data_IF_256180596122
#
_entry.id   IF_256180596122
#
_cell.length_a   1.000
_cell.length_b   1.000
_cell.length_c   1.000
_cell.angle_alpha   90.00
_cell.angle_beta   90.00
_cell.angle_gamma   90.00
#
_symmetry.space_group_name_H-M   'P 1'
#
loop_
_entity.id
_entity.type
_entity.pdbx_description
1 polymer ?
#
# COMPACT_ATOMS: atom_id res chain seq x y z
N UNK A 1 45.75 -12.51 10.94
CA UNK A 1 45.36 -11.44 12.07
C UNK A 1 46.08 -9.98 11.50
N UNK A 2 45.19 -8.85 11.45
CA UNK A 2 45.20 -8.07 11.60
C UNK A 2 46.15 -7.08 12.35
N UNK A 3 46.74 -6.32 11.63
CA UNK A 3 48.36 -5.47 12.46
C UNK A 3 47.09 -4.30 13.73
N UNK A 4 47.34 -5.11 15.17
CA UNK A 4 47.07 -4.25 16.26
C UNK A 4 46.86 -3.01 15.97
N UNK A 5 48.16 -1.89 15.65
CA UNK A 5 48.10 -0.44 15.61
C UNK A 5 46.91 -0.14 14.84
N UNK A 6 47.32 -1.15 13.39
CA UNK A 6 45.89 -0.78 12.44
C UNK A 6 44.70 -0.53 13.37
N UNK A 7 44.27 -1.97 13.78
CA UNK A 7 42.79 -1.35 14.13
C UNK A 7 43.00 -0.55 15.74
N UNK A 8 43.55 -0.49 16.27
CA UNK A 8 43.13 0.71 17.25
C UNK A 8 43.44 2.12 16.56
N UNK A 9 43.98 2.42 15.55
CA UNK A 9 43.78 3.20 15.06
C UNK A 9 42.38 3.53 14.09
N UNK A 10 41.51 2.57 13.70
CA UNK A 10 40.15 2.66 12.90
C UNK A 10 39.69 2.96 14.29
N UNK A 11 39.59 2.01 15.58
CA UNK A 11 38.61 2.28 15.98
C UNK A 11 38.90 3.61 16.89
N UNK A 12 39.68 3.80 17.11
CA UNK A 12 39.77 5.44 18.06
C UNK A 12 39.00 6.03 16.93
N UNK A 13 39.18 6.50 15.13
CA UNK A 13 38.69 7.11 14.51
C UNK A 13 36.76 7.05 14.40
N UNK A 14 36.41 5.61 14.60
CA UNK A 14 35.59 5.35 14.63
C UNK A 14 34.34 5.80 16.09
N UNK A 15 34.89 5.75 17.27
CA UNK A 15 34.39 5.99 18.12
C UNK A 15 34.16 7.72 18.63
N UNK A 16 34.69 8.53 17.67
CA UNK A 16 34.49 9.66 17.64
C UNK A 16 33.66 10.12 16.24
N UNK A 17 32.94 9.46 15.66
CA UNK A 17 32.34 9.69 14.66
C UNK A 17 30.78 8.71 14.90
N UNK A 18 30.75 7.63 15.54
CA UNK A 18 29.63 7.08 15.54
C UNK A 18 28.41 7.37 15.92
N UNK A 19 28.48 8.39 16.89
CA UNK A 19 27.24 8.76 17.48
C UNK A 19 26.51 10.14 16.25
N UNK A 20 27.35 10.31 15.32
CA UNK A 20 26.82 11.36 14.53
C UNK A 20 26.31 10.70 13.25
N UNK A 21 26.58 9.83 12.82
CA UNK A 21 26.63 8.50 11.79
C UNK A 21 25.15 7.51 11.77
N UNK A 22 24.13 7.39 10.73
CA UNK A 22 23.19 6.87 10.61
C UNK A 22 23.70 5.17 10.29
N UNK A 23 22.80 4.39 10.60
CA UNK A 23 23.27 3.05 9.77
C UNK A 23 23.82 2.53 8.41
N UNK A 24 23.88 3.39 7.83
CA UNK A 24 24.44 3.67 6.26
C UNK A 24 25.85 4.87 6.40
N UNK A 25 26.14 5.41 7.12
CA UNK A 25 26.88 6.36 7.49
C UNK A 25 27.81 5.22 7.80
N UNK A 26 28.02 4.72 8.64
CA UNK A 26 28.67 3.55 9.64
C UNK A 26 28.80 2.26 8.57
N UNK A 27 28.22 1.93 8.01
CA UNK A 27 28.40 1.47 6.99
C UNK A 27 29.57 1.89 6.26
N UNK A 28 28.92 2.89 5.36
CA UNK A 28 29.82 3.22 3.85
C UNK A 28 30.98 3.99 4.79
N UNK A 29 31.01 4.74 5.60
CA UNK A 29 32.67 4.14 5.89
C UNK A 29 33.70 3.27 6.56
N UNK A 30 32.90 2.77 7.25
CA UNK A 30 33.74 1.15 7.58
C UNK A 30 34.00 0.41 5.80
N UNK A 31 33.12 0.48 4.68
CA UNK A 31 33.61 0.42 3.67
C UNK A 31 34.43 0.62 3.28
N UNK A 32 34.82 2.26 2.98
CA UNK A 32 35.62 2.84 2.53
C UNK A 32 37.31 2.71 3.29
N UNK A 33 37.22 2.69 4.77
CA UNK A 33 38.25 1.96 5.51
C UNK A 33 38.82 1.04 5.32
N UNK A 34 37.92 -0.22 5.05
CA UNK A 34 38.26 -1.61 4.52
C UNK A 34 38.62 -1.50 2.95
N UNK A 35 38.25 -0.98 1.94
CA UNK A 35 39.15 -0.75 1.06
C UNK A 35 40.67 0.22 0.73
N UNK A 36 40.63 0.77 1.32
CA UNK A 36 41.55 1.81 1.49
C UNK A 36 43.23 0.99 2.40
N UNK A 37 42.91 0.11 3.02
CA UNK A 37 43.75 -1.34 3.79
C UNK A 37 43.82 -2.41 2.88
N UNK A 38 42.73 -2.59 1.55
CA UNK A 38 43.59 -3.46 1.01
C UNK A 38 43.27 -4.95 1.57
N UNK A 39 43.88 -5.85 1.51
CA UNK A 39 44.19 -7.10 1.24
C UNK A 39 43.94 -7.33 3.23
N UNK A 40 42.70 -7.99 3.88
CA UNK A 40 42.78 -8.10 5.32
C UNK A 40 41.98 -6.92 6.06
N UNK A 41 41.75 -5.83 4.95
CA UNK A 41 40.81 -4.54 5.68
C UNK A 41 39.68 -4.62 6.18
N UNK A 42 38.86 -5.61 6.10
CA UNK A 42 37.49 -6.23 6.03
C UNK A 42 37.98 -6.44 7.95
N UNK A 43 38.49 -7.33 8.10
CA UNK A 43 38.64 -7.72 8.89
C UNK A 43 39.52 -6.88 10.53
N UNK A 44 39.97 -6.40 9.56
CA UNK A 44 40.27 -4.87 10.66
C UNK A 44 39.66 -4.11 10.93
N UNK A 45 38.72 -3.52 10.26
CA UNK A 45 37.41 -2.82 10.52
C UNK A 45 36.73 -3.61 11.18
N UNK A 46 36.27 -5.18 10.81
CA UNK A 46 35.14 -5.54 11.44
C UNK A 46 35.70 -5.27 13.44
N UNK A 47 37.22 -5.73 13.69
CA UNK A 47 37.79 -6.07 15.19
C UNK A 47 37.62 -4.09 15.29
N UNK A 48 38.13 -4.07 14.82
CA UNK A 48 37.97 -1.86 15.10
C UNK A 48 36.64 -1.59 15.89
N UNK A 49 35.51 -2.09 14.80
CA UNK A 49 34.71 -1.51 15.25
C UNK A 49 33.42 -2.35 15.68
N UNK A 50 33.40 -3.71 15.89
CA UNK A 50 32.91 -4.87 15.68
C UNK A 50 31.48 -5.02 15.17
N UNK A 51 31.50 -4.39 13.65
CA UNK A 51 30.66 -4.83 12.53
C UNK A 51 30.61 -5.72 12.06
N UNK A 52 29.35 -6.26 11.49
CA UNK A 52 29.86 -7.94 10.77
C UNK A 52 30.63 -7.51 9.81
N UNK A 53 31.81 -8.57 9.04
CA UNK A 53 32.43 -8.55 8.01
C UNK A 53 31.45 -8.87 6.85
N UNK A 54 30.11 -9.28 7.03
CA UNK A 54 29.46 -9.18 5.61
C UNK A 54 28.52 -7.89 5.44
N UNK A 55 28.50 -7.10 6.62
CA UNK A 55 28.18 -5.47 6.82
C UNK A 55 29.12 -5.04 5.84
N UNK A 56 30.09 -5.07 6.34
CA UNK A 56 31.47 -4.09 6.08
C UNK A 56 31.09 -4.47 3.81
N UNK A 57 31.52 -6.33 3.64
CA UNK A 57 31.24 -6.05 2.60
C UNK A 57 30.16 -5.99 1.56
N UNK A 58 29.18 -5.91 2.40
CA UNK A 58 27.97 -5.22 1.70
C UNK A 58 28.30 -3.93 0.95
N UNK A 59 28.83 -3.29 2.06
CA UNK A 59 29.07 -1.62 1.93
C UNK A 59 30.33 -1.26 0.76
N UNK A 60 31.27 -2.07 0.59
CA UNK A 60 32.31 -2.49 -0.20
C UNK A 60 31.41 -2.56 -1.79
N UNK A 61 30.66 -3.30 -1.69
CA UNK A 61 30.02 -3.74 -3.12
C UNK A 61 28.83 -2.74 -3.42
N UNK A 62 28.56 -1.75 -2.31
CA UNK A 62 27.43 -0.57 -2.79
C UNK A 62 28.62 0.72 -3.23
N UNK A 63 29.51 0.88 -2.57
CA UNK A 63 30.64 1.71 -3.26
C UNK A 63 31.28 1.55 -4.61
N UNK A 64 31.55 0.16 -5.13
CA UNK A 64 32.13 -0.52 -6.15
C UNK A 64 30.79 -0.35 -7.84
N UNK A 65 29.82 -0.54 -6.98
CA UNK A 65 28.65 -0.54 -8.01
C UNK A 65 28.31 0.56 -8.22
N UNK A 66 28.88 1.81 -7.66
CA UNK A 66 28.13 3.57 -7.49
C UNK A 66 26.33 2.98 -6.94
N UNK A 67 25.82 1.91 -6.24
CA UNK A 67 24.31 1.79 -6.52
C UNK A 67 24.14 2.55 -5.11
N UNK A 68 24.04 3.42 -4.84
CA UNK A 68 23.88 4.42 -3.66
C UNK A 68 21.71 4.65 -3.33
N UNK A 69 21.77 3.96 -2.46
CA UNK A 69 20.02 4.77 -2.17
C UNK A 69 20.08 6.08 -2.19
N UNK A 70 18.39 6.42 -2.23
CA UNK A 70 18.17 7.65 -2.57
C UNK A 70 18.66 8.75 -1.44
N UNK A 71 18.59 9.71 -1.59
CA UNK A 71 18.66 10.44 -0.56
C UNK A 71 17.87 10.54 0.50
N UNK A 72 17.56 10.46 2.11
CA UNK A 72 17.00 10.62 2.76
C UNK A 72 16.27 8.59 3.19
N UNK A 73 17.14 7.69 2.57
CA UNK A 73 16.86 6.01 2.62
C UNK A 73 18.06 5.78 2.99
N UNK A 74 17.91 4.27 3.82
CA UNK A 74 19.22 4.03 4.94
C UNK A 74 19.51 2.35 3.84
N UNK A 75 18.41 1.81 3.41
CA UNK A 75 18.81 0.63 2.11
C UNK A 75 17.61 1.34 1.20
N UNK A 76 18.32 -0.02 0.07
CA UNK A 76 17.93 0.02 -1.44
C UNK A 76 16.57 -0.11 -1.14
N UNK A 77 15.53 0.48 -2.56
CA UNK A 77 13.78 -0.52 -2.71
C UNK A 77 14.29 -1.86 -3.03
N UNK A 78 13.08 -2.32 -2.84
CA UNK A 78 13.36 -4.08 -3.10
C UNK A 78 13.43 -4.82 -2.05
N UNK A 79 13.84 -4.72 -0.71
CA UNK A 79 13.86 -4.93 0.39
C UNK A 79 12.59 -5.73 1.45
N UNK A 80 11.49 -5.18 0.90
CA UNK A 80 10.27 -5.95 1.06
C UNK A 80 9.44 -6.72 0.25
N UNK A 81 8.45 -7.10 1.14
CA UNK A 81 7.30 -8.08 0.12
C UNK A 81 7.08 -7.70 -1.29
N UNK A 82 7.09 -7.70 -2.27
CA UNK A 82 6.19 -7.10 -3.60
C UNK A 82 4.78 -7.49 -3.30
N UNK A 83 4.71 -5.64 -3.49
CA UNK A 83 2.95 -5.49 -3.40
C UNK A 83 2.15 -6.64 -4.52
N UNK A 84 1.23 -6.95 -3.72
CA UNK A 84 -0.08 -8.10 -3.80
C UNK A 84 -0.27 -7.66 -4.74
N UNK A 85 -0.51 -6.41 -5.67
CA UNK A 85 -0.38 -5.74 -6.68
C UNK A 85 0.33 -6.12 -7.92
N UNK A 86 1.38 -6.43 -8.05
CA UNK A 86 2.98 -6.88 -8.76
C UNK A 86 2.85 -8.02 -9.11
N UNK A 87 2.37 -9.17 -7.96
CA UNK A 87 2.34 -10.36 -7.80
C UNK A 87 1.20 -10.39 -8.72
N UNK A 88 0.11 -10.14 -8.47
CA UNK A 88 -1.14 -10.36 -8.93
C UNK A 88 -1.80 -9.37 -10.06
N UNK A 89 -1.77 -9.12 -11.23
CA UNK A 89 -2.01 -8.37 -12.02
C UNK A 89 -3.78 -8.26 -12.38
N UNK A 90 -4.41 -9.96 -12.33
CA UNK A 90 -5.73 -9.76 -12.40
C UNK A 90 -6.57 -9.55 -11.10
N UNK A 91 -5.77 -9.28 -9.44
CA UNK A 91 -6.44 -9.12 -8.41
C UNK A 91 -7.24 -7.70 -8.57
N UNK A 92 -6.73 -6.51 -9.17
CA UNK A 92 -7.45 -5.20 -9.40
C UNK A 92 -8.48 -5.55 -10.23
N UNK A 93 -8.39 -6.21 -11.42
CA UNK A 93 -9.60 -6.55 -12.71
C UNK A 93 -10.90 -7.26 -11.50
N UNK A 94 -10.45 -8.10 -10.96
CA UNK A 94 -11.41 -9.28 -10.00
C UNK A 94 -12.15 -8.15 -9.09
N UNK A 95 -11.32 -7.45 -7.95
CA UNK A 95 -11.68 -6.53 -7.32
C UNK A 95 -13.00 -5.48 -8.27
N UNK A 96 -12.47 -5.01 -9.17
CA UNK A 96 -13.41 -4.16 -9.62
C UNK A 96 -14.76 -4.52 -10.19
N UNK A 97 -14.80 -5.79 -11.08
CA UNK A 97 -15.80 -6.73 -11.42
C UNK A 97 -16.71 -6.73 -10.32
N UNK A 98 -16.26 -7.17 -8.84
CA UNK A 98 -17.08 -6.88 -7.75
C UNK A 98 -17.53 -5.72 -7.26
N UNK A 99 -17.17 -4.42 -7.78
CA UNK A 99 -17.59 -3.74 -7.54
C UNK A 99 -18.69 -2.94 -8.68
N UNK A 100 -18.22 -3.30 -9.62
CA UNK A 100 -19.11 -2.63 -10.41
C UNK A 100 -19.58 -4.13 -11.50
N UNK A 101 -20.67 -4.66 -11.57
CA UNK A 101 -21.01 -6.11 -12.20
C UNK A 101 -21.57 -6.07 -13.81
N UNK A 102 -21.18 -4.59 -14.07
CA UNK A 102 -21.32 -4.65 -15.52
C UNK A 102 -20.27 -3.51 -16.20
N UNK A 103 -19.43 -4.03 -17.57
CA UNK A 103 -19.06 -3.61 -18.62
C UNK A 103 -17.32 -2.70 -18.58
N UNK A 104 -16.65 -3.64 -18.98
CA UNK A 104 -15.31 -2.75 -19.43
C UNK A 104 -15.40 -1.95 -20.74
N UNK A 105 -14.78 -0.42 -20.06
CA UNK A 105 -14.83 0.73 -20.70
C UNK A 105 -15.69 1.69 -20.92
N UNK A 106 -16.81 2.24 -20.03
CA UNK A 106 -17.30 3.24 -19.56
C UNK A 106 -16.36 3.83 -18.41
N UNK A 107 -15.82 5.12 -18.88
CA UNK A 107 -14.82 6.06 -17.65
C UNK A 107 -16.47 6.19 -16.58
N UNK A 108 -17.30 6.52 -16.66
CA UNK A 108 -18.59 7.11 -16.02
C UNK A 108 -19.78 6.06 -16.01
N UNK A 109 -19.88 4.87 -15.39
CA UNK A 109 -20.60 4.51 -15.14
C UNK A 109 -21.89 5.17 -13.95
N UNK A 110 -22.67 6.00 -14.26
CA UNK A 110 -23.09 6.29 -13.38
C UNK A 110 -23.05 5.87 -11.86
N UNK A 111 -23.45 5.09 -11.55
CA UNK A 111 -23.97 4.09 -10.63
C UNK A 111 -22.91 3.25 -9.97
N UNK A 112 -21.26 3.53 -9.52
CA UNK A 112 -20.44 2.12 -9.60
C UNK A 112 -20.70 2.08 -7.75
N UNK A 113 -21.08 1.12 -7.19
CA UNK A 113 -21.86 0.83 -5.55
C UNK A 113 -21.63 -0.72 -5.47
N UNK A 114 -21.15 -0.64 -3.97
CA UNK A 114 -21.34 -2.56 -3.44
C UNK A 114 -21.97 -1.97 -2.53
N UNK A 115 -22.62 -2.78 -1.67
CA UNK A 115 -22.65 -3.16 -0.31
C UNK A 115 -21.73 -3.75 0.26
N UNK A 116 -21.54 -4.48 -0.22
CA UNK A 116 -20.30 -5.64 0.27
C UNK A 116 -19.20 -4.96 1.06
N UNK A 117 -18.87 -5.65 2.15
CA UNK A 117 -18.12 -5.41 3.03
C UNK A 117 -16.57 -5.66 2.45
N UNK A 118 -15.19 -5.17 3.15
CA UNK A 118 -14.20 -5.47 2.92
C UNK A 118 -13.52 -6.69 3.39
N UNK A 119 -14.31 -7.38 3.91
CA UNK A 119 -14.18 -8.61 4.40
C UNK A 119 -14.52 -9.57 3.46
N UNK A 120 -16.03 -9.44 3.00
CA UNK A 120 -16.71 -10.07 1.92
C UNK A 120 -15.89 -9.99 0.94
N UNK A 121 -15.74 -8.80 0.38
CA UNK A 121 -15.13 -8.62 -0.86
C UNK A 121 -13.36 -9.71 -0.65
N UNK A 122 -12.64 -9.44 0.41
CA UNK A 122 -11.64 -10.36 0.72
C UNK A 122 -11.80 -12.16 0.59
N UNK A 123 -12.95 -12.37 1.01
CA UNK A 123 -13.39 -13.51 1.09
C UNK A 123 -13.31 -14.04 -0.11
N UNK A 124 -14.61 -13.40 -0.58
CA UNK A 124 -14.69 -13.79 -2.26
C UNK A 124 -13.10 -13.83 -2.92
N UNK A 125 -12.50 -12.92 -3.10
CA UNK A 125 -10.96 -13.01 -3.68
C UNK A 125 -10.33 -14.19 -3.15
N UNK A 126 -9.98 -14.58 -2.27
CA UNK A 126 -10.01 -15.96 -1.75
C UNK A 126 -10.35 -16.98 -2.12
N UNK A 127 -11.66 -16.78 -1.90
CA UNK A 127 -12.15 -18.25 -2.91
C UNK A 127 -11.61 -18.30 -4.33
N UNK A 128 -11.44 -17.12 -5.15
CA UNK A 128 -11.22 -17.35 -6.54
C UNK A 128 -9.27 -17.39 -6.43
N UNK A 129 -8.92 -17.70 -5.40
CA UNK A 129 -7.48 -18.04 -5.24
C UNK A 129 -6.53 -16.89 -5.21
N UNK A 130 -6.98 -15.86 -5.30
CA UNK A 130 -6.40 -14.41 -4.35
C UNK A 130 -5.81 -14.36 -3.20
N UNK A 131 -4.77 -14.97 -2.79
CA UNK A 131 -4.27 -14.71 -1.40
C UNK A 131 -4.01 -13.17 -0.74
N UNK A 132 -4.98 -12.70 -0.56
CA UNK A 132 -5.46 -10.88 0.36
C UNK A 132 -6.05 -11.07 1.75
N UNK A 133 -5.47 -9.97 2.21
CA UNK A 133 -6.41 -9.77 3.78
C UNK A 133 -7.25 -8.54 3.16
N UNK A 134 -8.27 -8.02 3.90
CA UNK A 134 -8.85 -7.08 4.69
C UNK A 134 -8.30 -5.72 4.17
N UNK A 135 -7.52 -5.32 4.93
CA UNK A 135 -6.18 -4.39 4.63
C UNK A 135 -5.81 -4.08 3.59
N UNK A 136 -5.64 -4.86 2.44
CA UNK A 136 -5.02 -5.23 1.29
C UNK A 136 -6.40 -4.89 0.70
N UNK A 137 -7.29 -5.13 0.27
CA UNK A 137 -8.62 -5.07 0.03
C UNK A 137 -9.13 -3.08 0.43
N UNK A 138 -8.67 -2.98 1.32
CA UNK A 138 -9.13 -1.16 1.98
C UNK A 138 -7.67 -0.35 1.20
N UNK A 139 -7.37 -0.49 1.05
CA UNK A 139 -5.90 0.03 0.29
C UNK A 139 -5.81 -0.30 -1.12
N UNK A 140 -6.37 -1.06 -1.70
CA UNK A 140 -6.85 -1.20 -2.68
C UNK A 140 -7.82 -0.56 -3.53
N UNK A 141 -8.88 -0.08 -2.65
CA UNK A 141 -9.88 0.40 -3.22
C UNK A 141 -9.40 2.11 -3.03
N UNK A 142 -8.98 2.36 -1.70
CA UNK A 142 -8.08 3.35 -1.70
C UNK A 142 -7.32 4.37 -2.93
N UNK A 143 -6.99 3.32 -3.33
CA UNK A 143 -5.75 3.70 -4.47
C UNK A 143 -6.55 3.83 -5.60
N UNK A 144 -7.73 3.33 -6.22
CA UNK A 144 -8.72 3.02 -6.80
C UNK A 144 -9.65 4.58 -7.07
N UNK A 145 -9.27 5.24 -5.99
CA UNK A 145 -10.18 6.39 -5.29
C UNK A 145 -11.78 5.73 -5.17
N UNK A 146 -12.02 4.85 -4.21
CA UNK A 146 -12.54 4.44 -3.64
C UNK A 146 -12.81 5.21 -2.18
N UNK A 147 -13.56 6.03 -1.60
CA UNK A 147 -14.00 6.40 -0.05
C UNK A 147 -14.74 5.43 0.27
N UNK A 148 -13.95 4.33 2.08
CA UNK A 148 -15.13 3.96 2.73
C UNK A 148 -15.69 4.88 3.29
N UNK A 149 -17.49 5.12 3.60
CA UNK A 149 -18.13 5.79 4.37
C UNK A 149 -19.04 5.31 5.36
N UNK A 150 -19.50 5.22 6.46
CA UNK A 150 -19.87 4.09 7.03
C UNK A 150 -21.33 4.44 7.08
N UNK A 151 -22.18 3.29 7.68
CA UNK A 151 -23.50 2.94 7.22
C UNK A 151 -24.18 3.52 8.41
N UNK A 152 -24.69 4.72 8.37
CA UNK A 152 -25.05 5.17 9.97
C UNK A 152 -27.01 5.35 9.46
N UNK A 153 -27.65 4.09 9.27
CA UNK A 153 -28.65 4.09 9.53
C UNK A 153 -29.33 2.89 10.14
N UNK A 154 -29.84 3.79 11.63
CA UNK A 154 -30.26 3.26 13.08
C UNK A 154 -31.34 2.52 12.94
N UNK A 155 -32.52 2.47 12.22
CA UNK A 155 -33.95 2.01 11.73
C UNK A 155 -34.60 0.76 10.78
N UNK A 156 -33.06 -0.06 10.15
CA UNK A 156 -33.25 -1.42 9.63
C UNK A 156 -32.24 -1.95 10.07
N UNK A 157 -33.01 -3.29 10.42
CA UNK A 157 -31.75 -4.64 10.92
C UNK A 157 -31.32 -5.35 10.14
N UNK A 158 -30.29 -5.97 10.35
CA UNK A 158 -29.25 -6.89 10.11
C UNK A 158 -29.50 -6.85 8.42
N UNK A 159 -28.20 -6.19 7.43
CA UNK A 159 -28.18 -6.84 6.13
C UNK A 159 -29.05 -7.51 5.85
N UNK A 160 -30.58 -6.49 4.99
CA UNK A 160 -31.41 -7.12 4.55
C UNK A 160 -30.70 -7.88 2.84
N UNK A 161 -30.40 -8.82 1.90
CA UNK A 161 -30.57 -8.91 0.99
C UNK A 161 -30.72 -8.40 -0.59
N UNK A 162 -32.46 -8.00 -0.11
CA UNK A 162 -33.03 -7.06 -1.02
C UNK A 162 -32.71 -5.99 -0.93
N UNK A 163 -32.02 -5.29 -0.16
CA UNK A 163 -31.11 -3.55 -0.76
C UNK A 163 -29.98 -3.64 -1.98
N UNK A 164 -29.58 -5.14 -2.09
CA UNK A 164 -28.59 -5.08 -3.30
C UNK A 164 -29.86 -5.34 -4.58
N UNK A 165 -30.93 -6.33 -4.22
CA UNK A 165 -31.37 -6.52 -5.24
C UNK A 165 -32.38 -5.29 -5.72
N UNK A 166 -32.52 -4.61 -4.83
CA UNK A 166 -33.74 -2.82 -5.61
C UNK A 166 -32.31 -2.24 -6.25
N UNK A 167 -31.26 -1.92 -5.74
CA UNK A 167 -30.39 -1.41 -6.23
C UNK A 167 -29.47 -1.70 -7.88
N UNK A 168 -29.66 -2.80 -7.78
CA UNK A 168 -29.23 -4.02 -8.84
C UNK A 168 -30.77 -3.78 -10.27
N UNK A 169 -31.26 -3.37 -9.41
CA UNK A 169 -33.01 -3.50 -10.31
C UNK A 169 -32.72 -1.82 -11.25
N UNK A 170 -32.82 -1.07 -10.27
CA UNK A 170 -32.79 0.44 -10.83
C UNK A 170 -31.05 0.29 -11.38
N UNK A 171 -30.48 0.03 -11.40
CA UNK A 171 -29.04 -0.08 -12.23
C UNK A 171 -29.55 -0.60 -13.74
N UNK A 172 -30.24 -1.91 -13.46
CA UNK A 172 -30.66 -2.49 -14.76
C UNK A 172 -31.74 -1.64 -15.61
N UNK A 173 -32.52 -0.50 -15.18
CA UNK A 173 -33.70 0.17 -15.83
C UNK A 173 -32.38 1.71 -15.78
N UNK A 174 -32.04 1.83 -15.43
CA UNK A 174 -31.02 3.06 -15.68
C UNK A 174 -30.39 2.65 -17.04
N UNK A 175 -29.72 1.65 -17.04
CA UNK A 175 -28.70 0.71 -18.32
C UNK A 175 -29.93 1.03 -19.27
N UNK A 176 -31.10 0.54 -19.02
CA UNK A 176 -32.08 0.47 -20.64
C UNK A 176 -32.48 1.75 -21.15
N UNK A 177 -32.59 2.52 -20.18
CA UNK A 177 -32.94 3.87 -20.76
C UNK A 177 -31.96 4.62 -21.40
N UNK A 178 -30.96 4.70 -20.98
CA UNK A 178 -29.74 5.03 -21.44
C UNK A 178 -28.95 4.29 -22.55
N UNK A 179 -29.27 3.66 -22.71
CA UNK A 179 -29.28 2.68 -24.37
C UNK A 179 -30.23 3.24 -25.33
N UNK A 180 -31.28 4.00 -24.69
CA UNK A 180 -32.28 4.56 -25.82
C UNK A 180 -32.32 6.41 -25.69
N UNK A 181 -30.77 6.83 -25.31
CA UNK A 181 -30.92 7.76 -25.18
C UNK A 181 -31.33 9.08 -24.38
N UNK A 182 -32.46 8.31 -23.53
CA UNK A 182 -33.09 8.59 -21.96
C UNK A 182 -32.12 9.15 -20.73
N UNK A 183 -32.80 10.43 -20.36
CA UNK A 183 -32.08 10.39 -19.35
C UNK A 183 -32.68 9.99 -17.93
N UNK A 184 -31.80 9.76 -17.20
CA UNK A 184 -32.19 9.31 -15.58
C UNK A 184 -31.94 10.00 -14.45
N UNK A 185 -33.04 10.44 -13.54
CA UNK A 185 -32.75 11.49 -12.71
C UNK A 185 -33.77 10.43 -11.42
N UNK A 186 -32.32 10.48 -10.72
CA UNK A 186 -32.82 10.15 -9.04
C UNK A 186 -33.20 11.26 -7.89
N UNK A 187 -34.51 11.08 -7.52
CA UNK A 187 -35.42 11.30 -6.46
C UNK A 187 -35.37 11.11 -5.35
N UNK A 188 -34.40 11.80 -4.03
CA UNK A 188 -35.08 11.12 -2.71
C UNK A 188 -35.59 12.34 -2.08
N UNK A 189 -36.77 11.51 -1.23
CA UNK A 189 -37.31 12.88 -0.01
C UNK A 189 -36.54 12.06 1.29
N UNK A 190 -36.02 12.99 2.43
CA UNK A 190 -35.52 12.85 3.83
C UNK A 190 -36.94 13.15 4.18
N UNK A 191 -37.00 12.78 5.35
CA UNK A 191 -38.15 12.77 6.37
C UNK A 191 -37.36 13.20 7.36
N UNK A 192 -37.86 14.58 7.24
CA UNK A 192 -37.10 15.47 9.03
C UNK A 192 -37.59 14.75 10.22
N UNK A 193 -36.39 14.24 11.45
CA UNK A 193 -36.52 13.22 12.35
C UNK A 193 -35.57 13.62 13.24
N UNK A 194 -35.37 13.94 14.40
CA UNK A 194 -34.82 14.35 15.72
C UNK A 194 -33.33 13.59 15.94
N UNK A 195 -32.29 14.79 16.37
CA UNK A 195 -30.83 14.58 16.68
C UNK A 195 -30.63 13.52 17.72
N UNK A 196 -30.19 12.61 17.73
CA UNK A 196 -29.57 11.44 19.04
C UNK A 196 -28.11 11.39 18.51
N UNK A 197 -27.16 12.25 18.93
CA UNK A 197 -25.46 12.16 18.99
C UNK A 197 -25.18 10.57 19.46
N UNK A 198 -24.38 9.79 18.68
CA UNK A 198 -23.74 8.65 19.14
C UNK A 198 -22.94 7.83 18.23
N UNK A 199 -21.84 7.25 18.48
CA UNK A 199 -20.64 7.42 17.52
C UNK A 199 -20.78 5.52 17.29
N UNK A 200 -19.78 5.41 16.41
CA UNK A 200 -19.23 4.00 15.85
C UNK A 200 -19.78 3.79 14.80
N UNK A 201 -19.39 2.82 13.81
CA UNK A 201 -18.08 2.41 13.32
C UNK A 201 -18.11 1.11 12.33
N UNK A 202 -17.62 1.33 10.98
CA UNK A 202 -17.53 0.64 10.16
C UNK A 202 -17.75 1.41 9.08
N UNK A 203 -17.68 0.89 7.80
CA UNK A 203 -17.62 1.75 6.17
C UNK A 203 -17.74 1.04 4.88
N UNK A 204 -18.47 1.92 3.71
CA UNK A 204 -18.84 1.44 2.51
C UNK A 204 -18.28 2.27 1.50
N UNK A 205 -18.05 1.57 0.24
CA UNK A 205 -17.36 2.34 -0.90
C UNK A 205 -18.11 3.11 -1.56
N UNK A 206 -17.39 4.29 -2.12
CA UNK A 206 -17.95 5.15 -3.44
C UNK A 206 -17.17 5.80 -4.50
N UNK A 207 -17.32 5.97 -5.77
CA UNK A 207 -16.80 6.14 -6.60
C UNK A 207 -15.51 7.55 -6.46
N UNK A 208 -14.72 7.56 -7.13
CA UNK A 208 -13.91 8.49 -7.34
C UNK A 208 -15.11 9.67 -7.86
N UNK A 209 -15.05 11.19 -7.33
CA UNK A 209 -14.72 12.15 -7.99
C UNK A 209 -14.39 12.20 -9.21
N UNK A 210 -15.29 12.95 -10.34
CA UNK A 210 -14.86 13.67 -12.07
C UNK A 210 -13.33 14.46 -11.36
N UNK A 211 -12.18 14.12 -11.92
CA UNK A 211 -11.17 15.49 -11.60
C UNK A 211 -12.25 16.41 -12.61
N UNK A 212 -12.01 17.63 -12.46
CA UNK A 212 -12.78 18.94 -12.67
C UNK A 212 -11.11 18.98 -13.67
N UNK A 213 -10.97 18.73 -15.00
CA UNK A 213 -9.75 19.44 -16.04
C UNK A 213 -10.16 20.85 -16.08
N UNK A 214 -9.56 21.84 -15.50
CA UNK A 214 -9.56 23.24 -16.55
C UNK A 214 -8.52 23.09 -17.76
#
# INVERSE_FOLDING_TARGET
MPDANVVAWIREKFVHLVSSLDERGRRRWAAIEARSLGRGGVAAVAEATGMSDRTIRTGVKELEAGDEPPEGRQRRMGGGRCSRKQEQPELIRALEKMISPTTRGEPTSPLRWTCKSTRNLAAELQNQGFQIGTSTVRRLLSELGYSLQANRNKREGNQHPDRDAQFQYINARVKARKRRGEAALSVGYEKEGNAGKQEQCGARIRTPRPSSTN
#
